data_IF_462637028182
#
_entry.id   IF_462637028182
#
_cell.length_a   1.000
_cell.length_b   1.000
_cell.length_c   1.000
_cell.angle_alpha   90.00
_cell.angle_beta   90.00
_cell.angle_gamma   90.00
#
_symmetry.space_group_name_H-M   'P 1'
#
loop_
_entity.id
_entity.type
_entity.pdbx_description
1 polymer ?
#
# COMPACT_ATOMS: atom_id res chain seq x y z
N UNK A 1 -11.58 12.71 13.85
CA UNK A 1 -10.94 12.04 12.45
C UNK A 1 -11.78 11.73 11.56
N UNK A 2 -11.76 11.89 10.55
CA UNK A 2 -12.61 11.32 9.63
C UNK A 2 -12.38 10.41 8.86
N UNK A 3 -12.65 9.82 8.20
CA UNK A 3 -11.88 8.32 7.04
C UNK A 3 -11.16 8.96 6.28
N UNK A 4 -11.57 10.04 6.00
CA UNK A 4 -10.96 11.23 4.47
C UNK A 4 -9.48 11.53 5.21
N UNK A 5 -9.53 12.37 6.22
CA UNK A 5 -8.86 12.49 6.77
C UNK A 5 -7.42 12.14 7.17
N UNK A 6 -7.68 11.01 8.09
CA UNK A 6 -6.87 9.60 8.44
C UNK A 6 -6.71 9.07 6.36
N UNK A 7 -6.86 9.14 5.55
CA UNK A 7 -6.74 8.51 4.19
C UNK A 7 -5.56 9.77 3.89
N UNK A 8 -6.21 10.68 3.98
CA UNK A 8 -4.95 12.32 3.27
C UNK A 8 -3.69 11.91 3.97
N UNK A 9 -3.73 11.78 5.29
CA UNK A 9 -2.57 11.27 6.18
C UNK A 9 -1.94 10.92 5.82
N UNK A 10 -2.18 9.23 5.78
CA UNK A 10 -1.61 8.33 5.59
C UNK A 10 -0.80 8.38 4.56
N UNK A 11 -1.44 8.98 3.42
CA UNK A 11 -1.25 9.32 2.05
C UNK A 11 0.23 10.60 1.90
N UNK A 12 0.05 11.52 2.95
CA UNK A 12 1.51 12.16 2.94
C UNK A 12 2.52 11.73 3.78
N UNK A 13 2.03 11.08 4.97
CA UNK A 13 2.84 10.16 5.64
C UNK A 13 3.85 8.94 4.63
N UNK A 14 3.07 8.49 3.49
CA UNK A 14 3.64 7.40 3.02
C UNK A 14 4.52 8.26 1.99
N UNK A 15 4.47 9.24 1.32
CA UNK A 15 5.18 10.04 0.20
C UNK A 15 6.53 10.44 1.67
N UNK A 16 6.48 10.56 2.48
CA UNK A 16 7.46 10.88 3.39
C UNK A 16 8.84 9.90 3.60
N UNK A 17 8.01 8.12 3.34
CA UNK A 17 8.99 7.48 3.28
C UNK A 17 9.62 6.87 1.83
N UNK A 18 9.39 8.03 0.92
CA UNK A 18 9.77 7.54 -0.31
C UNK A 18 11.20 8.74 -0.41
N UNK A 19 11.36 7.98 -1.45
CA UNK A 19 12.86 8.61 -1.96
C UNK A 19 12.94 8.13 -3.34
N UNK A 20 13.33 8.79 -4.63
CA UNK A 20 13.83 8.46 -5.57
C UNK A 20 14.95 7.62 -5.82
N UNK A 21 14.81 6.40 -6.52
CA UNK A 21 15.36 5.31 -6.62
C UNK A 21 15.31 4.21 -5.47
N UNK A 22 14.43 4.83 -4.80
CA UNK A 22 13.90 3.63 -3.35
C UNK A 22 13.42 2.13 -4.49
N UNK A 23 14.28 1.25 -4.06
CA UNK A 23 14.01 0.03 -3.99
C UNK A 23 12.83 -1.05 -3.01
N UNK A 24 11.46 -1.14 -3.66
CA UNK A 24 10.20 -1.44 -3.39
C UNK A 24 10.05 -3.27 -3.53
N UNK A 25 9.64 -4.17 -2.70
CA UNK A 25 9.19 -5.53 -3.49
C UNK A 25 7.72 -5.51 -3.20
N UNK A 26 7.41 -6.14 -4.95
CA UNK A 26 5.75 -6.01 -4.63
C UNK A 26 5.36 -6.70 -3.24
N UNK A 27 4.01 -6.80 -3.62
CA UNK A 27 3.34 -7.56 -2.08
C UNK A 27 3.08 -8.67 -2.10
N UNK A 28 3.46 -9.23 -3.26
CA UNK A 28 3.74 -11.02 -3.24
C UNK A 28 4.91 -11.66 -3.19
N UNK A 29 5.86 -10.65 -3.11
CA UNK A 29 7.74 -10.68 -2.92
C UNK A 29 8.42 -11.30 -3.68
N UNK A 30 7.57 -11.35 -4.91
CA UNK A 30 8.38 -12.16 -5.84
C UNK A 30 9.03 -11.66 -6.83
N UNK A 31 9.17 -10.35 -7.15
CA UNK A 31 9.69 -8.98 -7.99
C UNK A 31 9.73 -7.91 -7.03
N UNK A 32 10.60 -7.00 -7.47
CA UNK A 32 11.00 -5.67 -7.01
C UNK A 32 11.00 -4.55 -7.72
N UNK A 33 10.39 -2.92 -7.79
CA UNK A 33 10.51 -2.27 -8.29
C UNK A 33 10.39 -0.76 -7.66
N UNK A 34 11.30 -0.09 -8.72
CA UNK A 34 12.06 1.12 -8.15
C UNK A 34 10.97 2.47 -8.26
N UNK A 35 10.77 3.27 -7.29
CA UNK A 35 10.43 4.30 -7.28
C UNK A 35 10.64 5.25 -8.55
N UNK A 36 10.60 5.74 -9.49
CA UNK A 36 11.21 6.69 -10.62
C UNK A 36 11.06 8.16 -9.85
N UNK A 37 9.63 8.41 -9.45
CA UNK A 37 9.75 9.87 -9.06
C UNK A 37 8.51 9.76 -8.54
N UNK A 38 7.66 10.94 -7.43
CA UNK A 38 6.60 11.02 -6.87
C UNK A 38 6.15 12.76 -6.99
N UNK A 39 5.07 12.69 -6.31
CA UNK A 39 4.35 14.10 -5.93
C UNK A 39 3.57 14.02 -5.30
N UNK A 40 2.31 14.74 -4.59
CA UNK A 40 0.92 14.67 -3.86
C UNK A 40 0.05 13.88 -5.19
N UNK A 41 0.10 14.03 -6.55
CA UNK A 41 -0.74 13.34 -7.37
C UNK A 41 -0.58 11.68 -7.51
N UNK A 42 0.57 11.59 -7.16
CA UNK A 42 0.98 10.06 -7.36
C UNK A 42 2.66 9.76 -7.26
N UNK A 43 2.57 8.38 -7.46
CA UNK A 43 3.86 7.66 -7.58
C UNK A 43 3.87 6.85 -8.83
N UNK A 44 5.67 7.34 -9.31
CA UNK A 44 5.72 6.48 -10.64
C UNK A 44 6.92 5.52 -10.58
N UNK A 45 6.62 3.83 -11.12
CA UNK A 45 7.66 3.25 -10.39
C UNK A 45 8.11 2.62 -11.72
N UNK A 46 9.23 1.72 -11.79
CA UNK A 46 9.70 0.80 -12.44
C UNK A 46 9.91 -0.47 -12.21
N UNK A 47 9.39 -1.49 -12.66
CA UNK A 47 9.33 -2.87 -12.51
C UNK A 47 11.10 -3.12 -12.84
N UNK A 48 12.11 -4.39 -11.66
CA UNK A 48 13.38 -4.08 -12.56
C UNK A 48 12.96 -5.21 -13.57
N UNK A 49 11.83 -6.17 -13.96
CA UNK A 49 12.10 -7.38 -14.60
C UNK A 49 11.31 -6.35 -16.15
N UNK A 50 10.61 -4.88 -16.52
CA UNK A 50 9.95 -4.86 -17.29
C UNK A 50 10.95 -2.80 -17.22
N UNK A 51 11.20 -2.67 -18.75
CA UNK A 51 11.30 -1.12 -19.02
C UNK A 51 10.23 0.02 -18.36
N UNK A 52 9.26 -0.57 -18.31
CA UNK A 52 8.04 0.11 -18.66
C UNK A 52 7.78 0.81 -17.46
N UNK A 53 7.54 2.22 -17.26
CA UNK A 53 7.00 2.86 -15.90
C UNK A 53 5.35 3.08 -15.68
N UNK A 54 4.77 2.63 -14.63
CA UNK A 54 3.73 2.43 -14.09
C UNK A 54 3.61 3.78 -13.32
N UNK A 55 2.26 4.55 -13.60
CA UNK A 55 1.44 5.99 -12.60
C UNK A 55 0.88 5.24 -11.86
N UNK A 56 1.09 5.37 -10.31
CA UNK A 56 0.17 5.31 -9.22
C UNK A 56 -0.72 6.15 -8.81
N UNK A 57 -1.78 6.84 -9.29
CA UNK A 57 -2.32 7.85 -8.41
C UNK A 57 -2.65 8.60 -7.51
N UNK A 58 -2.57 9.21 -7.03
CA UNK A 58 -2.80 9.81 -5.35
C UNK A 58 -4.19 8.78 -5.19
N UNK A 59 -5.19 9.05 -6.32
CA UNK A 59 -6.70 8.67 -6.43
C UNK A 59 -6.89 6.53 -5.96
N UNK A 60 -5.50 6.33 -7.18
CA UNK A 60 -5.89 5.27 -6.88
C UNK A 60 -5.30 4.51 -5.80
N UNK A 61 -4.16 5.47 -5.03
CA UNK A 61 -3.00 5.08 -3.68
C UNK A 61 -5.36 4.98 -2.63
N UNK A 62 -5.57 6.42 -2.68
CA UNK A 62 -6.23 6.52 -1.68
C UNK A 62 -7.67 5.39 -1.81
N UNK A 63 -7.74 5.08 -3.20
CA UNK A 63 -8.55 3.67 -3.10
C UNK A 63 -8.42 2.65 -2.31
N UNK A 64 -6.86 2.46 -2.06
CA UNK A 64 -6.30 1.61 -1.58
C UNK A 64 -6.84 1.66 0.50
N UNK A 65 -6.04 2.37 0.87
CA UNK A 65 -6.97 3.12 2.20
C UNK A 65 -7.89 2.86 2.44
N UNK A 66 -8.82 3.63 2.01
CA UNK A 66 -10.50 3.21 1.98
C UNK A 66 -10.71 1.36 2.11
N UNK A 67 -10.36 0.59 1.73
CA UNK A 67 -10.17 -0.35 1.45
C UNK A 67 -9.30 -0.99 2.29
N UNK A 68 -8.03 -0.47 3.05
CA UNK A 68 -7.40 -1.08 4.44
C UNK A 68 -8.43 -0.57 5.31
N UNK A 69 -9.42 0.41 5.61
CA UNK A 69 -10.39 1.35 6.67
C UNK A 69 -11.23 -0.19 6.60
N UNK A 70 -11.65 0.08 5.25
CA UNK A 70 -13.11 -1.00 5.25
C UNK A 70 -13.10 -2.80 5.77
N UNK A 71 -12.16 -2.61 5.37
CA UNK A 71 -11.79 -4.19 6.20
C UNK A 71 -10.85 -4.53 6.99
N UNK A 72 -11.15 -4.39 8.15
CA UNK A 72 -10.53 -5.14 9.03
C UNK A 72 -9.78 -6.70 9.23
N UNK A 73 -10.39 -7.58 8.36
CA UNK A 73 -9.75 -8.57 8.26
C UNK A 73 -8.43 -8.45 6.89
N UNK A 74 -8.18 -7.24 6.24
CA UNK A 74 -7.52 -6.93 5.63
C UNK A 74 -7.65 -6.77 3.99
N UNK A 75 -6.71 -6.62 3.55
CA UNK A 75 -6.80 -6.29 1.99
C UNK A 75 -6.24 -7.32 1.07
N UNK A 76 -6.48 -7.83 0.28
CA UNK A 76 -5.92 -9.11 -0.97
C UNK A 76 -6.57 -9.05 -2.27
N UNK A 77 -7.88 -8.37 -2.45
CA UNK A 77 -8.35 -8.16 -3.48
C UNK A 77 -8.25 -9.52 -5.18
N UNK A 78 -7.48 -10.59 -4.81
CA UNK A 78 -6.74 -11.51 -5.70
C UNK A 78 -5.29 -10.82 -6.52
N UNK A 79 -3.96 -11.46 -5.79
CA UNK A 79 -2.93 -11.20 -6.57
C UNK A 79 -2.95 -10.79 -8.09
N UNK A 80 -3.99 -10.89 -8.42
CA UNK A 80 -4.07 -11.40 -9.98
C UNK A 80 -3.75 -9.74 -10.92
N UNK A 81 -4.09 -8.74 -10.56
CA UNK A 81 -3.71 -7.49 -11.03
C UNK A 81 -2.43 -7.07 -10.48
N UNK A 82 -1.34 -6.57 -11.26
CA UNK A 82 0.10 -6.67 -11.29
C UNK A 82 0.07 -4.96 -10.65
N UNK A 83 -0.76 -4.00 -11.26
CA UNK A 83 -0.39 -2.87 -10.35
C UNK A 83 -1.13 -2.83 -9.13
N UNK A 84 -1.86 -3.53 -8.72
CA UNK A 84 -2.70 -3.90 -7.19
C UNK A 84 -1.31 -4.11 -6.67
N UNK A 85 -0.55 -4.80 -6.84
CA UNK A 85 0.68 -5.38 -5.77
C UNK A 85 1.70 -4.41 -6.09
N UNK A 86 2.03 -3.51 -6.87
CA UNK A 86 2.66 -2.27 -6.44
C UNK A 86 2.46 -1.15 -5.06
N UNK A 87 0.87 -0.43 -5.56
CA UNK A 87 0.21 -0.21 -4.72
C UNK A 87 0.33 -0.76 -3.20
N UNK A 88 0.37 -1.98 -3.02
CA UNK A 88 0.02 -2.64 -1.54
C UNK A 88 1.54 -3.03 -1.01
N UNK A 89 2.34 -3.07 -2.16
CA UNK A 89 3.54 -2.95 -1.79
C UNK A 89 4.62 -1.66 -1.00
N UNK A 90 3.92 -0.62 -1.58
CA UNK A 90 4.33 0.70 -1.41
C UNK A 90 4.17 0.83 0.01
N UNK A 91 2.56 0.62 0.28
CA UNK A 91 1.61 0.25 1.32
C UNK A 91 3.00 -0.19 3.34
N UNK A 92 3.73 -1.39 2.32
CA UNK A 92 4.13 -1.94 3.32
C UNK A 92 5.62 -1.25 3.70
N UNK A 93 5.80 -0.03 3.32
CA UNK A 93 6.80 0.94 3.82
C UNK A 93 6.15 1.91 5.01
N UNK A 94 5.00 1.67 4.82
CA UNK A 94 3.74 2.77 6.22
C UNK A 94 4.22 2.14 7.55
N UNK A 95 4.25 2.43 8.82
CA UNK A 95 4.44 1.94 9.68
C UNK A 95 3.19 1.74 10.19
N UNK A 96 2.01 2.17 9.88
CA UNK A 96 0.20 2.31 10.19
C UNK A 96 -0.22 0.62 9.42
N UNK A 97 0.65 -0.12 8.76
CA UNK A 97 0.12 -1.13 8.00
C UNK A 97 1.38 -2.16 8.26
N UNK A 98 0.47 -3.39 8.36
CA UNK A 98 1.62 -4.82 8.44
C UNK A 98 0.99 -5.97 7.54
N UNK A 99 1.55 -6.93 7.28
CA UNK A 99 1.64 -7.81 6.36
C UNK A 99 1.56 -9.54 7.20
N UNK A 100 0.14 -9.68 7.12
CA UNK A 100 -0.36 -10.80 8.01
C UNK A 100 -0.28 -12.40 6.73
N UNK A 101 -0.32 -13.10 7.19
CA UNK A 101 -0.48 -14.19 6.28
C UNK A 101 -1.07 -15.61 7.02
N UNK A 102 -2.21 -16.06 6.27
CA UNK A 102 -3.18 -16.17 6.75
C UNK A 102 -3.13 -17.74 6.02
N UNK A 103 -3.46 -18.94 6.56
CA UNK A 103 -3.63 -20.07 5.73
C UNK A 103 -5.17 -20.01 5.12
N UNK A 104 -5.39 -20.60 4.47
CA UNK A 104 -6.77 -20.49 3.48
C UNK A 104 -6.89 -21.86 2.79
N UNK A 105 -7.36 -22.12 2.71
CA UNK A 105 -7.70 -23.79 1.19
C UNK A 105 -6.48 -24.25 1.66
N UNK A 106 -5.50 -24.69 2.77
CA UNK A 106 -4.45 -25.18 2.35
C UNK A 106 -2.94 -24.43 1.67
N UNK A 107 -3.37 -23.06 1.59
CA UNK A 107 -1.86 -21.89 0.80
C UNK A 107 -2.45 -21.14 1.65
N UNK A 108 -0.93 -20.53 1.62
CA UNK A 108 -0.40 -19.46 2.69
C UNK A 108 -0.96 -17.64 1.19
N UNK A 109 -2.00 -17.27 2.00
CA UNK A 109 -2.42 -15.92 1.63
C UNK A 109 -1.88 -14.90 2.52
N UNK A 110 -1.22 -14.22 2.11
CA UNK A 110 -0.83 -12.19 2.27
C UNK A 110 -2.46 -11.48 2.51
N UNK A 111 -2.07 -10.70 3.35
CA UNK A 111 -3.04 -10.04 3.73
C UNK A 111 -2.15 -8.33 3.89
N UNK A 112 -2.51 -7.58 3.55
CA UNK A 112 -2.45 -5.96 4.34
C UNK A 112 -3.28 -5.53 5.03
N UNK A 113 -2.62 -5.45 6.18
CA UNK A 113 -3.57 -4.79 7.68
C UNK A 113 -3.58 -3.31 8.09
N UNK A 114 -4.59 -2.56 8.32
CA UNK A 114 -4.08 -1.26 9.43
C UNK A 114 -3.51 -2.56 10.50
N UNK A 115 -2.33 -1.72 11.31
CA UNK A 115 -2.11 -1.96 12.67
C UNK A 115 -3.08 -1.41 13.15
N UNK A 116 -3.03 -2.44 14.73
CA UNK A 116 -4.00 -1.55 15.90
C UNK A 116 -3.51 0.02 16.13
N UNK A 117 -2.57 0.14 16.29
CA UNK A 117 -2.20 1.75 16.37
C UNK A 117 -2.95 2.71 16.00
N UNK A 118 -2.65 2.14 14.18
CA UNK A 118 -3.29 2.97 13.37
C UNK A 118 -5.17 2.78 13.24
N UNK A 119 -5.24 1.63 14.03
CA UNK A 119 -7.16 1.22 13.98
C UNK A 119 -7.56 2.52 15.27
N UNK A 120 -6.73 2.24 15.94
CA UNK A 120 -7.01 3.24 17.33
C UNK A 120 -6.91 4.91 17.33
N UNK A 121 -5.89 5.48 16.55
CA UNK A 121 -5.87 6.77 15.65
C UNK A 121 -7.01 6.80 14.87
N UNK A 122 -7.63 6.00 13.94
CA UNK A 122 -8.98 6.05 13.14
C UNK A 122 -9.94 6.38 13.96
N UNK A 123 -10.14 5.43 15.24
CA UNK A 123 -11.46 5.64 16.16
C UNK A 123 -11.66 6.53 17.23
N UNK A 124 -10.54 6.95 17.46
CA UNK A 124 -9.91 8.23 18.60
C UNK A 124 -10.21 9.56 18.12
N UNK A 125 -9.69 9.62 17.04
CA UNK A 125 -10.20 10.84 16.10
C UNK A 125 -9.50 11.75 16.01
N UNK A 126 -8.26 11.44 16.99
CA UNK A 126 -6.63 11.67 16.61
C UNK A 126 -5.45 12.56 15.75
#
# INVERSE_FOLDING_TARGET
MNQQLFAEEMWKSLLDKLYEGKMVSTFKGKEAFRVVSFSDEGVIVRLSSKEKEVFLSKRAMLNVIEKLIAHEDGVRKKMVDPEFRLKLGLFLLHPWTEKVVRQEEGKRRPYLLLTDEARQRLASGE
#
